data_IF_177331106932
#
_entry.id   IF_177331106932
#
_cell.length_a   1.000
_cell.length_b   1.000
_cell.length_c   1.000
_cell.angle_alpha   90.00
_cell.angle_beta   90.00
_cell.angle_gamma   90.00
#
_symmetry.space_group_name_H-M   'P 1'
#
loop_
_entity.id
_entity.type
_entity.pdbx_description
1 polymer ?
#
# COMPACT_ATOMS: atom_id res chain seq x y z
N UNK A 1 -10.72 11.00 -3.03
CA UNK A 1 -10.05 12.00 -4.52
C UNK A 1 -9.97 11.03 -5.46
N UNK A 2 -10.30 11.84 -6.75
CA UNK A 2 -10.10 11.53 -7.62
C UNK A 2 -8.98 10.92 -8.90
N UNK A 3 -8.39 10.43 -8.79
CA UNK A 3 -7.17 10.03 -9.15
C UNK A 3 -7.24 10.51 -10.59
N UNK A 4 -6.14 11.68 -11.08
CA UNK A 4 -6.14 11.71 -12.52
C UNK A 4 -4.94 11.23 -13.43
N UNK A 5 -3.29 10.94 -12.68
CA UNK A 5 -2.21 10.71 -12.93
C UNK A 5 -2.71 8.98 -13.66
N UNK A 6 -2.32 8.74 -14.86
CA UNK A 6 -2.34 7.66 -15.63
C UNK A 6 -1.86 6.41 -14.75
N UNK A 7 -0.29 7.23 -14.73
CA UNK A 7 0.65 6.03 -13.55
C UNK A 7 0.36 5.79 -12.23
N UNK A 8 -0.58 6.80 -11.47
CA UNK A 8 -1.05 5.69 -10.22
C UNK A 8 -2.53 5.18 -10.55
N UNK A 9 -3.28 5.20 -11.58
CA UNK A 9 -4.27 4.67 -12.20
C UNK A 9 -3.83 3.31 -12.74
N UNK A 10 -2.56 3.37 -12.99
CA UNK A 10 -2.55 1.84 -13.30
C UNK A 10 -1.92 0.67 -12.05
N UNK A 11 -1.11 1.87 -11.37
CA UNK A 11 -0.62 1.14 -9.79
C UNK A 11 -1.93 0.45 -9.46
N UNK A 12 -2.89 1.42 -9.10
CA UNK A 12 -3.68 1.04 -8.41
C UNK A 12 -4.55 0.01 -9.13
N UNK A 13 -5.57 0.12 -10.58
CA UNK A 13 -5.85 -0.83 -10.96
C UNK A 13 -5.01 -2.24 -11.03
N UNK A 14 -3.44 -2.16 -10.80
CA UNK A 14 -2.58 -4.09 -10.72
C UNK A 14 -2.83 -3.93 -9.37
N UNK A 15 -3.11 -3.70 -8.25
CA UNK A 15 -2.86 -3.79 -6.94
C UNK A 15 -4.63 -4.25 -7.15
N UNK A 16 -5.89 -3.78 -7.29
CA UNK A 16 -7.09 -4.43 -7.20
C UNK A 16 -6.92 -5.77 -7.80
N UNK A 17 -6.11 -6.26 -9.08
CA UNK A 17 -6.26 -6.94 -9.73
C UNK A 17 -5.06 -8.15 -9.10
N UNK A 18 -4.91 -8.09 -7.88
CA UNK A 18 -3.80 -8.94 -7.30
C UNK A 18 -4.34 -9.17 -6.28
N UNK A 19 -4.99 -10.23 -5.67
CA UNK A 19 -5.28 -10.53 -4.15
C UNK A 19 -4.26 -10.83 -3.24
N UNK A 20 -2.90 -10.94 -3.34
CA UNK A 20 -2.38 -11.15 -2.49
C UNK A 20 -1.52 -9.41 -2.32
N UNK A 21 -1.52 -8.80 -3.10
CA UNK A 21 -1.35 -7.25 -2.96
C UNK A 21 -2.61 -6.65 -1.85
N UNK A 22 -3.63 -7.05 -2.06
CA UNK A 22 -5.06 -6.35 -1.42
C UNK A 22 -4.45 -7.03 -0.36
N UNK A 23 -4.32 -8.22 -0.01
CA UNK A 23 -4.49 -8.92 1.72
C UNK A 23 -3.30 -8.11 2.54
N UNK A 24 -2.06 -7.96 1.84
CA UNK A 24 -0.90 -7.12 2.44
C UNK A 24 -1.17 -5.61 2.49
N UNK A 25 -2.04 -4.76 2.05
CA UNK A 25 -2.51 -3.35 2.09
C UNK A 25 -3.78 -3.57 3.34
N UNK A 26 -4.24 -4.79 3.13
CA UNK A 26 -5.46 -4.61 4.19
C UNK A 26 -5.18 -4.82 5.38
N UNK A 27 -3.85 -5.81 5.65
CA UNK A 27 -3.27 -5.92 6.77
C UNK A 27 -2.57 -4.87 7.68
N UNK A 28 -2.53 -4.06 6.64
CA UNK A 28 -1.09 -2.30 7.51
C UNK A 28 -2.74 -1.51 7.01
N UNK A 29 -3.64 -1.50 7.16
CA UNK A 29 -4.31 -0.16 7.19
C UNK A 29 -4.73 0.59 8.34
N UNK A 30 -5.15 -0.32 9.58
CA UNK A 30 -5.40 0.28 10.96
C UNK A 30 -4.36 0.04 12.12
N UNK A 31 -2.73 -0.48 11.88
CA UNK A 31 -1.64 -0.78 12.32
C UNK A 31 -0.52 -1.00 11.73
N UNK A 32 0.17 -0.17 11.95
CA UNK A 32 1.69 -0.44 10.98
C UNK A 32 1.95 -2.26 11.40
N UNK A 33 2.91 -2.51 10.49
CA UNK A 33 3.84 -3.91 11.06
C UNK A 33 4.75 -3.93 10.21
N UNK A 34 5.65 -5.28 10.69
CA UNK A 34 7.18 -5.34 10.48
C UNK A 34 6.64 -6.49 8.88
N UNK A 35 7.43 -6.55 8.45
CA UNK A 35 7.50 -7.48 7.26
C UNK A 35 7.35 -9.24 7.85
N UNK A 36 8.05 -9.32 8.99
CA UNK A 36 7.58 -10.62 9.68
C UNK A 36 6.18 -11.05 9.95
N UNK A 37 5.81 -9.68 10.55
CA UNK A 37 4.34 -9.58 10.92
C UNK A 37 3.17 -10.07 9.72
N UNK A 38 3.44 -9.06 9.01
CA UNK A 38 2.77 -9.43 7.20
C UNK A 38 2.78 -10.68 6.87
N UNK A 39 4.11 -11.40 7.00
CA UNK A 39 4.28 -12.80 6.66
C UNK A 39 3.24 -13.80 7.48
N UNK A 40 3.30 -13.65 8.66
CA UNK A 40 3.10 -14.21 9.79
C UNK A 40 1.22 -14.25 9.51
N UNK A 41 0.69 -13.27 9.10
CA UNK A 41 -0.89 -13.17 8.68
C UNK A 41 -1.53 -13.39 7.42
N UNK A 42 -0.47 -13.55 6.67
CA UNK A 42 -0.59 -13.86 5.10
C UNK A 42 0.67 -14.99 4.76
N UNK A 43 0.03 -16.34 5.66
CA UNK A 43 0.61 -17.49 5.50
C UNK A 43 0.63 -18.31 4.15
N UNK A 44 -0.52 -17.56 3.11
CA UNK A 44 -0.45 -18.67 2.10
C UNK A 44 0.37 -17.51 1.07
N UNK A 45 0.78 -16.58 1.37
CA UNK A 45 1.96 -16.54 0.55
C UNK A 45 2.99 -16.43 0.74
N UNK A 46 4.04 -16.44 0.10
CA UNK A 46 5.93 -17.29 0.24
C UNK A 46 6.51 -16.05 0.50
N UNK A 47 7.26 -16.60 1.33
CA UNK A 47 8.36 -15.52 1.47
C UNK A 47 8.96 -14.48 0.50
N UNK A 48 9.08 -14.96 -0.42
CA UNK A 48 9.86 -14.50 -1.62
C UNK A 48 9.00 -13.45 -2.29
N UNK A 49 7.62 -13.77 -2.53
CA UNK A 49 6.86 -13.47 -2.98
C UNK A 49 6.28 -12.67 -2.38
N UNK A 50 6.00 -12.35 -1.04
CA UNK A 50 5.51 -11.25 -0.28
C UNK A 50 6.53 -10.29 -0.46
N UNK A 51 8.27 -10.22 -0.23
CA UNK A 51 9.07 -9.65 -0.40
C UNK A 51 8.76 -8.51 -1.59
N UNK A 52 8.92 -8.88 -2.74
CA UNK A 52 8.74 -8.76 -3.57
C UNK A 52 7.30 -7.90 -4.07
N UNK A 53 5.97 -8.32 -3.20
CA UNK A 53 5.57 -7.35 -3.86
C UNK A 53 4.94 -6.34 -2.70
N UNK A 54 5.27 -6.32 -1.65
CA UNK A 54 5.81 -5.66 -0.54
C UNK A 54 7.14 -4.19 -1.15
N UNK A 55 7.86 -4.60 -1.97
CA UNK A 55 8.51 -3.39 -2.65
C UNK A 55 8.05 -2.82 -3.40
N UNK A 56 7.43 -3.14 -4.35
CA UNK A 56 6.44 -2.80 -5.55
C UNK A 56 5.46 -1.96 -4.77
N UNK A 57 4.58 -2.45 -3.61
CA UNK A 57 4.11 -1.68 -3.16
C UNK A 57 4.42 0.05 -2.71
N UNK A 58 5.62 -0.51 -2.03
CA UNK A 58 6.30 0.76 -1.80
C UNK A 58 6.69 1.83 -2.40
N UNK A 59 7.05 1.24 -4.16
CA UNK A 59 8.15 2.07 -5.27
C UNK A 59 6.64 2.84 -5.92
N UNK A 60 5.28 1.79 -6.23
CA UNK A 60 4.15 2.88 -6.17
C UNK A 60 3.68 3.94 -5.13
N UNK A 61 4.01 3.49 -3.57
CA UNK A 61 3.59 4.46 -2.90
C UNK A 61 2.00 4.25 -2.45
N UNK A 62 1.74 2.90 -2.70
CA UNK A 62 0.49 2.41 -1.73
C UNK A 62 0.27 1.86 -0.23
N UNK A 63 1.72 1.76 -0.27
CA UNK A 63 2.29 1.68 1.04
C UNK A 63 3.83 2.32 1.51
N UNK A 64 3.73 2.85 2.64
CA UNK A 64 5.11 3.57 3.13
C UNK A 64 5.90 2.95 4.55
N UNK A 65 6.53 2.74 4.87
CA UNK A 65 7.38 3.06 5.99
C UNK A 65 6.84 3.97 6.85
N UNK A 66 6.13 3.81 7.68
CA UNK A 66 5.95 4.36 8.56
C UNK A 66 6.61 4.91 9.96
N UNK A 67 7.72 3.84 10.54
CA UNK A 67 8.49 4.32 11.25
C UNK A 67 9.77 3.06 11.23
N UNK A 68 10.65 3.49 11.75
CA UNK A 68 12.21 2.03 11.72
C UNK A 68 11.83 1.94 13.55
N UNK A 69 11.66 0.47 13.56
CA UNK A 69 12.47 0.49 15.23
C UNK A 69 13.25 -1.05 15.51
N UNK A 70 13.59 -0.68 16.64
CA UNK A 70 15.47 -1.20 17.07
C UNK A 70 14.53 -2.08 17.52
N UNK A 71 14.87 -3.47 17.53
CA UNK A 71 14.55 -4.35 18.30
C UNK A 71 15.86 -4.31 19.47
N UNK A 72 15.77 -5.50 20.10
CA UNK A 72 16.51 -5.53 21.58
C UNK A 72 17.82 -5.84 21.08
N UNK A 73 18.24 -6.78 19.98
CA UNK A 73 19.23 -7.02 19.41
C UNK A 73 20.04 -5.83 18.85
N UNK A 74 19.57 -4.75 18.95
CA UNK A 74 20.03 -4.09 17.96
C UNK A 74 19.55 -3.72 16.51
N UNK A 75 19.09 -4.89 15.76
CA UNK A 75 18.58 -4.77 14.96
C UNK A 75 17.53 -3.63 14.43
N UNK A 76 17.64 -3.06 13.14
CA UNK A 76 16.52 -2.25 12.74
C UNK A 76 15.63 -2.49 11.62
N UNK A 77 14.44 -2.32 11.69
CA UNK A 77 12.95 -3.50 11.00
C UNK A 77 12.25 -2.02 10.66
N UNK A 78 11.47 -1.72 9.53
CA UNK A 78 10.44 -0.83 9.48
C UNK A 78 9.12 -1.32 9.34
N UNK A 79 8.07 -0.46 9.47
CA UNK A 79 7.42 -0.71 9.95
C UNK A 79 6.02 -0.29 9.02
N UNK A 80 5.28 -0.43 8.23
CA UNK A 80 4.86 -0.51 6.59
C UNK A 80 2.99 -0.16 7.17
N UNK A 81 2.71 0.97 6.71
CA UNK A 81 1.46 1.02 6.57
C UNK A 81 0.82 1.57 5.32
N UNK A 82 -0.77 1.32 5.31
CA UNK A 82 -1.09 1.50 3.86
C UNK A 82 -1.29 3.25 4.02
N UNK A 83 -1.18 3.59 2.59
CA UNK A 83 -1.68 4.96 2.16
C UNK A 83 -3.03 5.32 1.82
N UNK A 84 -3.35 4.52 2.14
CA UNK A 84 -5.60 4.55 1.38
C UNK A 84 -6.09 3.29 2.04
N UNK A 85 -7.26 3.80 2.53
CA UNK A 85 -7.76 3.09 2.98
C UNK A 85 -9.38 2.54 1.86
N UNK A 86 -9.71 3.21 1.35
CA UNK A 86 -10.63 2.26 0.09
C UNK A 86 -10.40 2.65 -1.44
N UNK A 87 -10.46 2.16 -2.10
CA UNK A 87 -10.31 2.63 -4.00
C UNK A 87 -11.43 2.17 -4.40
N UNK A 88 -11.97 3.02 -5.33
CA UNK A 88 -13.02 2.67 -6.23
C UNK A 88 -13.07 3.02 -7.12
N UNK A 89 -12.90 2.00 -8.45
CA UNK A 89 -12.73 1.81 -9.48
C UNK A 89 -13.77 1.63 -10.74
N UNK A 90 -14.50 2.81 -11.56
CA UNK A 90 -15.43 2.49 -12.31
C UNK A 90 -15.45 2.40 -13.41
N UNK A 91 -15.70 1.50 -14.48
CA UNK A 91 -15.82 1.27 -16.34
C UNK A 91 -17.14 1.68 -16.74
N UNK A 92 -17.15 2.86 -17.13
CA UNK A 92 -18.40 3.59 -18.09
C UNK A 92 -17.80 3.72 -19.30
N UNK A 93 -18.69 4.01 -20.53
CA UNK A 93 -18.28 4.16 -21.67
C UNK A 93 -16.83 4.06 -21.97
N UNK A 94 -16.09 2.96 -22.17
CA UNK A 94 -15.27 2.76 -22.58
C UNK A 94 -13.84 3.70 -21.61
N UNK A 95 -14.19 3.98 -20.45
CA UNK A 95 -13.53 4.86 -19.59
C UNK A 95 -13.68 4.22 -17.85
N UNK A 96 -12.44 4.39 -17.41
CA UNK A 96 -11.71 4.17 -16.40
C UNK A 96 -11.31 5.09 -15.22
N UNK A 97 -12.26 5.26 -14.29
CA UNK A 97 -11.99 6.40 -13.66
C UNK A 97 -11.97 5.60 -11.82
N UNK A 98 -11.22 6.53 -11.27
CA UNK A 98 -10.74 5.65 -10.07
C UNK A 98 -10.73 6.73 -9.13
N UNK A 99 -11.68 6.49 -7.85
CA UNK A 99 -11.07 7.18 -6.74
C UNK A 99 -10.38 6.71 -5.36
N UNK A 100 -9.94 7.16 -4.99
CA UNK A 100 -8.95 6.34 -3.40
C UNK A 100 -9.16 7.54 -2.37
N UNK A 101 -9.92 6.43 -1.13
CA UNK A 101 -9.71 7.22 -0.30
C UNK A 101 -8.22 6.55 0.70
N UNK A 102 -7.94 8.25 1.28
CA UNK A 102 -6.98 8.24 1.69
C UNK A 102 -6.83 7.70 3.39
N UNK A 103 -5.59 7.23 4.11
CA UNK A 103 -5.65 6.90 5.18
C UNK A 103 -5.14 8.03 6.37
N UNK A 104 -5.61 8.29 6.55
CA UNK A 104 -5.39 9.90 7.52
C UNK A 104 -4.92 9.65 8.93
N UNK A 105 -4.77 8.16 9.42
CA UNK A 105 -3.66 7.89 10.19
C UNK A 105 -2.49 7.54 10.37
N UNK A 106 -1.70 8.11 9.06
CA UNK A 106 -0.96 8.17 8.86
C UNK A 106 -0.32 9.58 8.55
N UNK A 107 1.52 9.77 8.22
CA UNK A 107 1.38 10.89 7.82
C UNK A 107 1.26 11.73 6.74
N UNK A 108 0.46 12.79 7.36
CA UNK A 108 -0.31 13.57 6.06
C UNK A 108 0.56 13.79 4.90
N UNK A 109 1.96 14.29 5.13
CA UNK A 109 2.84 14.51 4.24
C UNK A 109 2.87 13.96 3.07
N UNK A 110 2.81 12.19 3.60
CA UNK A 110 3.08 11.30 2.17
C UNK A 110 1.65 11.46 1.24
N UNK A 111 0.51 11.11 2.02
CA UNK A 111 -0.90 11.56 1.62
C UNK A 111 -1.16 12.69 0.29
N UNK A 112 -0.38 13.57 0.94
CA UNK A 112 -0.18 14.70 -0.13
C UNK A 112 0.75 14.69 -1.28
N UNK A 113 1.96 14.15 -0.96
CA UNK A 113 2.84 13.81 -1.84
C UNK A 113 2.40 12.89 -3.03
N UNK A 114 1.38 11.93 -2.38
CA UNK A 114 1.35 10.91 -3.30
C UNK A 114 0.03 11.21 -4.29
N UNK A 115 -1.11 12.13 -3.91
CA UNK A 115 -1.79 12.62 -4.24
C UNK A 115 -1.72 13.85 -5.57
N UNK A 116 -0.31 14.24 -5.14
CA UNK A 116 0.03 15.55 -5.94
C UNK A 116 0.86 15.29 -7.19
N UNK A 117 0.94 13.71 -7.33
CA UNK A 117 2.01 13.40 -8.20
C UNK A 117 0.97 13.06 -9.48
N UNK A 118 0.35 14.10 -9.81
CA UNK A 118 -1.03 13.73 -11.27
C UNK A 118 -0.01 15.18 -12.22
#
# INVERSE_FOLDING_TARGET
MIIKSQRIKRALLTALADEEMLKIMDCVIDHSKSFNDIIAENSSISRTTAFRKIKWLLEEGLIIVDKIVLSEDGKKFSLYHSTLKAINAKYEANNVSIEAEPNFDIAKKWIEKFFSLD
#
